data_IF_127877835281
#
_entry.id   IF_127877835281
#
_cell.length_a   1.000
_cell.length_b   1.000
_cell.length_c   1.000
_cell.angle_alpha   90.00
_cell.angle_beta   90.00
_cell.angle_gamma   90.00
#
_symmetry.space_group_name_H-M   'P 1'
#
loop_
_entity.id
_entity.type
_entity.pdbx_description
1 polymer ?
#
# COMPACT_ATOMS: atom_id res chain seq x y z
N UNK A 1 -1.89 -7.83 4.23
CA UNK A 1 -0.82 -6.75 4.79
C UNK A 1 0.09 -7.79 6.02
N UNK A 2 1.21 -7.78 5.60
CA UNK A 2 2.18 -8.15 6.21
C UNK A 2 3.04 -7.12 7.04
N UNK A 3 3.25 -7.20 8.26
CA UNK A 3 4.10 -6.05 9.31
C UNK A 3 5.01 -6.71 9.59
N UNK A 4 6.41 -6.65 8.87
CA UNK A 4 7.34 -7.36 9.50
C UNK A 4 8.30 -6.81 11.11
N UNK A 5 8.89 -7.58 11.77
CA UNK A 5 9.71 -6.99 12.67
C UNK A 5 9.08 -5.90 13.57
N UNK A 6 7.06 -6.32 13.92
CA UNK A 6 6.37 -5.29 14.59
C UNK A 6 7.14 -5.68 16.38
N UNK A 7 7.03 -4.30 16.37
CA UNK A 7 7.06 -4.48 18.29
C UNK A 7 6.09 -4.58 19.07
N UNK A 8 5.72 -4.76 19.75
CA UNK A 8 4.69 -5.37 20.84
C UNK A 8 3.79 -3.85 20.88
N UNK A 9 3.59 -2.71 20.97
CA UNK A 9 3.26 -1.14 21.15
C UNK A 9 2.28 -1.56 19.17
N UNK A 10 2.61 -2.41 18.40
CA UNK A 10 1.88 -2.40 17.25
C UNK A 10 0.61 -2.90 17.58
N UNK A 11 0.22 -3.84 18.38
CA UNK A 11 -0.67 -4.85 18.79
C UNK A 11 -1.95 -3.56 19.64
N UNK A 12 -1.26 -2.86 20.41
CA UNK A 12 -2.31 -1.46 20.81
C UNK A 12 -2.98 -0.81 19.74
N UNK A 13 -1.98 -0.39 19.12
CA UNK A 13 -2.20 0.61 17.23
C UNK A 13 -3.41 -0.44 16.86
N UNK A 14 -3.10 -1.76 16.27
CA UNK A 14 -4.14 -2.29 15.97
C UNK A 14 -5.39 -2.58 16.29
N UNK A 15 -5.34 -3.09 17.86
CA UNK A 15 -6.94 -2.56 18.46
C UNK A 15 -7.31 -1.37 18.92
N UNK A 16 -6.39 -0.21 18.70
CA UNK A 16 -7.28 1.15 18.49
C UNK A 16 -8.11 1.77 17.29
N UNK A 17 -7.13 0.81 16.19
CA UNK A 17 -8.03 1.28 14.60
C UNK A 17 -8.83 0.21 14.45
N UNK A 18 -9.00 -0.83 15.24
CA UNK A 18 -10.03 -1.80 14.96
C UNK A 18 -11.58 -1.89 14.65
N UNK A 19 -11.89 -0.81 15.52
CA UNK A 19 -13.42 -0.70 14.98
C UNK A 19 -13.85 0.89 14.32
N UNK A 20 -12.45 1.16 13.64
CA UNK A 20 -12.70 2.49 12.06
C UNK A 20 -12.60 1.59 10.74
N UNK A 21 -12.18 -0.10 10.87
CA UNK A 21 -11.65 -0.37 9.67
C UNK A 21 -12.47 -2.00 9.58
N UNK A 22 -12.98 -2.17 8.08
CA UNK A 22 -13.67 -3.66 8.25
C UNK A 22 -13.60 -4.57 8.73
N UNK A 23 -13.67 -6.11 9.26
CA UNK A 23 -13.44 -6.81 9.72
C UNK A 23 -12.71 -7.56 9.27
N UNK A 24 -12.84 -7.81 7.55
CA UNK A 24 -12.36 -8.36 6.06
C UNK A 24 -10.74 -7.71 6.03
N UNK A 25 -10.33 -6.71 6.23
CA UNK A 25 -9.74 -5.96 6.28
C UNK A 25 -8.78 -6.08 7.31
N UNK A 26 -9.15 -6.42 8.85
CA UNK A 26 -8.64 -6.13 9.64
C UNK A 26 -8.13 -8.05 9.74
N UNK A 27 -8.39 -8.75 9.59
CA UNK A 27 -8.38 -10.19 9.54
C UNK A 27 -6.91 -10.40 8.03
N UNK A 28 -6.87 -9.28 7.52
CA UNK A 28 -5.85 -9.55 6.34
C UNK A 28 -4.20 -8.83 6.93
N UNK A 29 -4.74 -8.00 7.74
CA UNK A 29 -2.88 -7.73 8.52
C UNK A 29 -2.45 -8.63 9.59
N UNK A 30 -1.50 -8.98 9.38
CA UNK A 30 -0.65 -10.07 9.69
C UNK A 30 0.65 -9.05 10.55
N UNK A 31 0.69 -9.00 11.75
CA UNK A 31 1.90 -8.78 12.58
C UNK A 31 3.31 -9.81 12.80
N UNK A 32 3.80 -9.91 12.26
CA UNK A 32 5.16 -10.28 12.28
C UNK A 32 6.41 -10.06 13.58
N UNK A 33 5.93 -10.33 15.14
CA UNK A 33 7.28 -10.00 15.57
C UNK A 33 8.70 -10.24 15.42
N UNK A 34 9.45 -9.55 16.17
CA UNK A 34 10.71 -10.08 15.55
C UNK A 34 11.38 -11.53 15.84
N UNK A 35 10.58 -12.44 16.60
CA UNK A 35 11.17 -13.49 16.63
C UNK A 35 10.21 -14.48 15.94
N UNK A 36 10.15 -14.00 14.70
CA UNK A 36 8.80 -14.90 13.81
C UNK A 36 9.66 -15.76 13.39
N UNK A 37 9.02 -16.86 12.44
CA UNK A 37 9.70 -18.30 12.16
C UNK A 37 9.87 -17.72 10.59
N UNK A 38 10.84 -16.96 10.00
CA UNK A 38 10.72 -17.20 8.82
C UNK A 38 10.84 -17.88 7.59
N UNK A 39 11.06 -19.33 7.81
CA UNK A 39 11.13 -20.08 6.95
C UNK A 39 9.44 -20.69 6.56
N UNK A 40 8.67 -20.50 7.91
CA UNK A 40 7.23 -20.93 7.84
C UNK A 40 6.66 -19.53 6.90
N UNK A 41 7.07 -18.09 7.05
CA UNK A 41 6.53 -17.07 6.55
C UNK A 41 6.78 -17.13 5.11
N UNK A 42 7.93 -17.78 4.51
CA UNK A 42 8.37 -17.84 2.92
C UNK A 42 7.59 -18.83 2.34
N UNK A 43 7.36 -19.85 2.93
CA UNK A 43 6.58 -21.22 2.63
C UNK A 43 4.89 -20.89 2.09
N UNK A 44 4.39 -20.12 3.55
CA UNK A 44 2.90 -19.69 3.47
C UNK A 44 2.41 -18.18 3.16
N UNK A 45 3.40 -17.40 2.74
CA UNK A 45 2.88 -16.07 2.57
C UNK A 45 3.94 -15.21 1.33
N UNK A 46 5.23 -15.53 1.27
CA UNK A 46 6.27 -14.94 0.05
C UNK A 46 7.27 -15.73 -0.18
N UNK A 47 7.45 -16.16 -1.16
CA UNK A 47 8.70 -16.40 -1.39
C UNK A 47 9.57 -16.21 -1.77
N UNK A 48 11.01 -16.70 -1.00
CA UNK A 48 12.05 -15.80 -1.07
C UNK A 48 12.78 -15.16 -2.17
N UNK A 49 12.33 -15.70 -3.85
CA UNK A 49 12.49 -15.19 -4.92
C UNK A 49 11.99 -13.95 -5.27
N UNK A 50 10.89 -13.58 -4.25
CA UNK A 50 10.26 -12.15 -4.38
C UNK A 50 10.88 -11.01 -3.31
N UNK A 51 11.57 -11.23 -2.71
CA UNK A 51 12.43 -10.89 -1.14
C UNK A 51 13.25 -10.33 -1.55
N UNK A 52 13.73 -9.06 -1.34
CA UNK A 52 15.01 -8.39 -1.52
C UNK A 52 15.56 -9.26 -0.55
N UNK A 53 17.19 -9.28 -0.97
CA UNK A 53 18.45 -9.87 0.30
C UNK A 53 17.98 -9.68 1.70
N UNK A 54 17.70 -7.87 1.72
CA UNK A 54 17.96 -7.45 3.37
C UNK A 54 17.01 -8.46 4.60
N UNK A 55 15.95 -8.90 3.67
CA UNK A 55 15.19 -9.58 4.04
C UNK A 55 14.89 -11.48 4.08
N UNK A 56 16.28 -11.52 3.58
CA UNK A 56 16.32 -13.15 3.56
C UNK A 56 15.76 -13.44 2.21
N UNK A 57 15.44 -13.20 0.77
CA UNK A 57 15.49 -13.19 -0.10
C UNK A 57 16.30 -13.32 -0.92
N UNK A 58 16.20 -13.61 -2.34
CA UNK A 58 17.00 -13.76 -3.56
C UNK A 58 17.05 -12.94 -5.15
N UNK A 59 16.03 -11.61 -4.33
CA UNK A 59 15.74 -10.60 -5.40
C UNK A 59 17.13 -9.49 -5.03
N UNK A 60 17.30 -8.53 -5.97
CA UNK A 60 17.69 -7.48 -5.91
C UNK A 60 18.09 -6.86 -4.71
N UNK A 61 19.10 -6.25 -4.56
CA UNK A 61 19.44 -4.97 -3.02
C UNK A 61 18.34 -4.15 -2.78
N UNK A 62 17.82 -4.27 -1.74
CA UNK A 62 16.48 -2.46 -1.77
C UNK A 62 16.79 -1.34 -2.41
N UNK A 63 18.19 -1.15 -2.41
CA UNK A 63 18.43 0.21 -3.38
C UNK A 63 18.35 -0.25 -4.76
N UNK A 64 18.59 -1.18 -5.46
CA UNK A 64 18.34 -1.74 -6.90
C UNK A 64 17.16 -1.47 -7.23
N UNK A 65 15.97 -2.55 -6.02
CA UNK A 65 14.73 -1.87 -6.53
C UNK A 65 13.77 -1.39 -6.28
N UNK A 66 14.47 -0.32 -5.03
CA UNK A 66 14.13 1.34 -5.15
C UNK A 66 14.29 1.88 -5.91
N UNK A 67 15.56 1.95 -6.82
CA UNK A 67 16.08 2.89 -7.79
C UNK A 67 15.24 2.45 -9.40
N UNK A 68 15.07 1.31 -9.59
CA UNK A 68 14.53 0.67 -10.64
C UNK A 68 12.73 1.33 -10.59
N UNK A 69 11.83 0.64 -9.43
CA UNK A 69 10.87 1.18 -9.21
C UNK A 69 10.78 2.65 -9.42
N UNK A 70 12.06 3.72 -8.63
CA UNK A 70 11.80 5.39 -8.86
C UNK A 70 11.27 5.75 -10.43
N UNK A 71 12.58 5.20 -11.31
CA UNK A 71 12.38 5.13 -12.09
C UNK A 71 11.37 4.70 -12.93
N UNK A 72 10.97 3.65 -12.90
CA UNK A 72 9.25 3.30 -13.70
C UNK A 72 8.23 4.14 -13.37
N UNK A 73 8.47 4.84 -11.72
CA UNK A 73 7.43 5.97 -11.77
C UNK A 73 7.60 7.29 -12.52
N UNK A 74 9.12 7.48 -12.52
CA UNK A 74 9.24 9.06 -12.78
C UNK A 74 8.99 8.43 -15.09
N UNK A 75 9.43 6.97 -15.29
CA UNK A 75 9.10 7.11 -17.14
C UNK A 75 7.60 6.96 -17.02
N UNK A 76 6.67 6.74 -16.05
CA UNK A 76 5.17 6.97 -15.97
C UNK A 76 5.01 7.96 -15.75
N UNK A 77 5.46 9.17 -15.55
CA UNK A 77 5.43 10.85 -15.06
C UNK A 77 3.82 11.57 -16.06
N UNK A 78 4.37 11.46 -17.30
CA UNK A 78 3.63 11.73 -18.38
C UNK A 78 2.13 11.40 -18.34
N UNK A 79 1.86 9.98 -17.89
CA UNK A 79 0.93 9.37 -18.36
C UNK A 79 0.11 9.80 -17.01
N UNK A 80 0.44 9.91 -16.00
CA UNK A 80 -0.30 10.14 -14.43
C UNK A 80 -0.66 11.75 -14.71
N UNK A 81 0.22 12.76 -15.13
CA UNK A 81 -0.38 13.97 -15.79
C UNK A 81 -1.34 13.94 -16.42
N UNK A 82 -1.56 13.05 -17.64
CA UNK A 82 -2.71 12.71 -18.55
C UNK A 82 -4.11 12.41 -17.64
N UNK A 83 -3.81 11.05 -16.50
CA UNK A 83 -4.98 10.88 -16.28
C UNK A 83 -5.28 11.71 -15.02
N UNK A 84 -4.74 12.57 -14.55
CA UNK A 84 -5.34 13.84 -13.53
C UNK A 84 -5.32 14.61 -14.47
N UNK A 85 -5.62 15.10 -15.56
CA UNK A 85 -6.61 16.31 -16.41
C UNK A 85 -7.73 15.70 -16.92
N UNK A 86 -7.68 14.21 -17.41
CA UNK A 86 -8.79 13.28 -17.73
C UNK A 86 -9.83 13.26 -16.54
N UNK A 87 -9.48 12.87 -14.92
CA UNK A 87 -10.48 13.42 -13.78
C UNK A 87 -11.00 14.41 -13.90
N UNK A 88 -9.80 15.58 -14.02
CA UNK A 88 -10.50 17.15 -13.57
C UNK A 88 -11.36 17.28 -14.29
N UNK A 89 -11.45 16.74 -15.60
CA UNK A 89 -11.88 17.32 -16.95
C UNK A 89 -13.48 15.96 -16.84
N UNK A 90 -13.71 15.22 -16.63
CA UNK A 90 -14.71 14.84 -15.78
C UNK A 90 -15.76 15.10 -14.59
N UNK A 91 -14.86 15.41 -14.23
CA UNK A 91 -15.36 16.05 -12.75
C UNK A 91 -16.20 17.12 -12.74
N UNK A 92 -14.64 18.66 -13.92
CA UNK A 92 -15.89 19.28 -14.49
C UNK A 92 -17.48 19.22 -14.88
N UNK A 93 -17.24 18.07 -16.07
CA UNK A 93 -18.05 17.64 -16.67
C UNK A 93 -19.74 17.23 -15.62
N UNK A 94 -19.26 16.60 -14.98
CA UNK A 94 -19.83 15.75 -13.56
C UNK A 94 -20.93 17.14 -13.10
N UNK A 95 -19.90 18.13 -12.71
CA UNK A 95 -20.50 19.70 -11.88
C UNK A 95 -20.94 20.00 -13.01
N UNK A 96 -21.20 20.39 -14.09
CA UNK A 96 -21.86 21.18 -15.39
C UNK A 96 -23.54 20.35 -15.45
N UNK A 97 -23.49 19.27 -15.37
CA UNK A 97 -24.36 17.92 -15.68
C UNK A 97 -25.30 18.20 -14.28
N UNK A 98 -24.85 18.51 -13.01
CA UNK A 98 -25.31 18.19 -11.36
C UNK A 98 -24.90 19.36 -10.66
N UNK A 99 -25.69 20.54 -11.54
CA UNK A 99 -25.39 21.79 -10.44
C UNK A 99 -25.29 22.15 -9.04
N UNK A 100 -26.41 21.27 -8.59
CA UNK A 100 -27.25 21.29 -6.95
C UNK A 100 -26.67 20.52 -6.26
N UNK A 101 -25.95 19.50 -6.51
CA UNK A 101 -24.81 17.96 -6.12
C UNK A 101 -23.77 19.04 -5.14
N UNK A 102 -23.30 20.08 -5.91
CA UNK A 102 -22.43 20.90 -5.43
C UNK A 102 -23.07 21.84 -4.20
N UNK A 103 -23.62 22.07 -4.32
CA UNK A 103 -24.50 23.40 -3.24
C UNK A 103 -24.77 22.39 -1.76
N UNK A 104 -23.41 22.39 -0.88
CA UNK A 104 -23.69 22.30 0.52
C UNK A 104 -22.27 22.52 1.27
N UNK A 105 -22.25 24.01 1.31
CA UNK A 105 -21.50 24.42 2.19
C UNK A 105 -21.89 26.04 1.92
N UNK A 106 -23.08 26.24 2.62
CA UNK A 106 -23.55 28.19 3.23
C UNK A 106 -23.54 27.60 4.62
#
# INVERSE_FOLDING_TARGET
MHILNSMSLFDIIAALIKPFIKPKVFQRIQLHHGNMDYEKFYENEIPKSHLPKEYGGTLGTLDELQAETTKKLMDLRDYFILEEKQRELEFEDYIRKHPKDVKCHD
#
